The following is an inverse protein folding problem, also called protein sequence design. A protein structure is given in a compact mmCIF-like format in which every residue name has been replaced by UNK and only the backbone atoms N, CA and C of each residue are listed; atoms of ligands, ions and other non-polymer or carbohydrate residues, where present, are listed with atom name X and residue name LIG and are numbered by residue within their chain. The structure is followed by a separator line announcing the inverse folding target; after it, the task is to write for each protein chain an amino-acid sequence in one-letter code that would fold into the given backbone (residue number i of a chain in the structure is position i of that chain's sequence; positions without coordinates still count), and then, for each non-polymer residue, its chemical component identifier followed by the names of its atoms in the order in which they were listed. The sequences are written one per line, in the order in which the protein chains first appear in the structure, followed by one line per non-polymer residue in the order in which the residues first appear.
data_IF_859747579848
#
_entry.id   IF_859747579848
#
_cell.length_a   1.000
_cell.length_b   1.000
_cell.length_c   1.000
_cell.angle_alpha   90.00
_cell.angle_beta   90.00
_cell.angle_gamma   90.00
#
_symmetry.space_group_name_H-M   'P 1'
#
loop_
_entity.id
_entity.type
_entity.pdbx_description
1 polymer ?
#
# COMPACT_ATOMS: atom_id res chain seq x y z
N UNK A 1 -8.90 -17.46 -28.39
CA UNK A 1 -8.37 -15.83 -27.62
C UNK A 1 -8.73 -14.66 -28.95
N UNK A 2 -9.87 -13.99 -28.81
CA UNK A 2 -10.38 -12.31 -29.07
C UNK A 2 -9.10 -11.50 -29.04
N UNK A 3 -8.87 -10.67 -30.21
CA UNK A 3 -7.65 -9.92 -30.02
C UNK A 3 -7.80 -8.70 -29.50
N UNK A 4 -8.40 -8.54 -29.01
CA UNK A 4 -9.03 -7.67 -27.95
C UNK A 4 -8.44 -7.75 -26.41
N UNK A 5 -8.31 -9.03 -26.36
CA UNK A 5 -7.61 -9.36 -24.38
C UNK A 5 -6.15 -8.98 -24.88
N UNK A 6 -5.80 -9.19 -25.63
CA UNK A 6 -4.24 -8.66 -25.66
C UNK A 6 -3.95 -7.52 -25.00
N UNK A 7 -4.39 -6.46 -26.20
CA UNK A 7 -5.07 -5.05 -25.98
C UNK A 7 -4.64 -5.09 -24.36
N UNK A 8 -6.47 -5.21 -23.98
CA UNK A 8 -6.41 -4.91 -22.34
C UNK A 8 -5.57 -5.32 -21.08
N UNK A 9 -4.63 -6.85 -21.86
CA UNK A 9 -3.90 -7.15 -21.47
C UNK A 9 -2.84 -6.28 -20.86
N UNK A 10 -2.19 -5.85 -22.17
CA UNK A 10 -1.35 -4.83 -22.74
C UNK A 10 -1.51 -3.70 -21.59
N UNK A 11 -2.37 -3.14 -22.31
CA UNK A 11 -3.22 -1.97 -21.16
C UNK A 11 -3.13 -1.87 -19.15
N UNK A 12 -3.59 -3.10 -18.73
CA UNK A 12 -3.19 -3.67 -17.65
C UNK A 12 -2.30 -3.77 -16.84
N UNK A 13 -1.09 -4.39 -17.77
CA UNK A 13 -0.02 -4.94 -17.22
C UNK A 13 0.87 -3.03 -17.31
N UNK A 14 0.09 -2.06 -18.44
CA UNK A 14 1.08 -0.98 -18.11
C UNK A 14 0.40 -0.06 -16.91
N UNK A 15 -0.78 -0.01 -16.55
CA UNK A 15 -1.82 0.51 -15.87
C UNK A 15 -0.83 -0.11 -14.27
N UNK A 16 -0.34 -1.11 -14.41
CA UNK A 16 0.07 -1.80 -13.23
C UNK A 16 1.34 -1.05 -12.74
N UNK A 17 2.36 -1.48 -13.77
CA UNK A 17 3.53 -0.62 -13.27
C UNK A 17 3.80 0.57 -13.16
N UNK A 18 2.51 1.74 -13.60
CA UNK A 18 2.39 3.10 -13.17
C UNK A 18 1.95 3.27 -11.32
N UNK A 19 1.15 2.48 -11.48
CA UNK A 19 0.81 2.16 -10.01
C UNK A 19 1.50 1.77 -9.09
N UNK A 20 2.68 0.23 -9.70
CA UNK A 20 4.04 0.50 -8.42
C UNK A 20 5.06 0.68 -7.97
N UNK A 21 5.53 2.23 -9.15
CA UNK A 21 6.20 3.26 -9.09
C UNK A 21 5.35 4.01 -8.03
N UNK A 22 3.83 4.49 -7.96
CA UNK A 22 3.55 4.82 -6.91
C UNK A 22 3.60 5.07 -5.67
N UNK A 23 3.57 3.54 -5.65
CA UNK A 23 3.11 2.89 -4.17
C UNK A 23 4.55 2.96 -3.81
N UNK A 24 5.41 2.86 -4.71
CA UNK A 24 7.09 2.56 -3.78
C UNK A 24 7.07 4.34 -3.75
N UNK A 25 6.91 5.49 -4.34
CA UNK A 25 7.17 6.69 -4.04
C UNK A 25 6.21 6.85 -2.57
N UNK A 26 4.93 6.20 -2.37
CA UNK A 26 4.49 6.69 -1.34
C UNK A 26 5.29 5.73 0.29
N UNK A 27 5.24 4.79 0.03
CA UNK A 27 6.19 3.45 0.83
C UNK A 27 7.48 4.31 1.26
N UNK A 28 8.27 5.19 0.21
CA UNK A 28 9.39 5.85 0.66
C UNK A 28 9.02 7.07 1.40
N UNK A 29 8.21 7.90 1.12
CA UNK A 29 7.59 8.64 1.63
C UNK A 29 7.24 8.75 2.90
N UNK A 30 6.33 7.72 3.27
CA UNK A 30 6.28 7.34 4.37
C UNK A 30 7.55 6.57 5.24
N UNK A 31 8.75 6.02 5.18
CA UNK A 31 9.75 5.85 5.33
C UNK A 31 10.26 6.96 6.22
N UNK A 32 10.51 8.17 5.07
CA UNK A 32 11.35 9.25 5.37
C UNK A 32 10.61 9.81 6.46
N UNK A 33 9.43 9.97 6.35
CA UNK A 33 8.19 10.67 7.56
C UNK A 33 8.44 10.17 8.41
N UNK A 34 8.56 8.96 8.93
CA UNK A 34 8.88 7.94 10.10
C UNK A 34 10.16 8.28 10.87
N UNK A 35 11.59 8.13 9.79
CA UNK A 35 12.85 8.71 9.93
C UNK A 35 12.89 10.09 10.74
N UNK A 36 12.12 11.29 10.19
CA UNK A 36 11.82 12.54 10.75
C UNK A 36 10.92 12.88 11.87
N UNK A 37 10.12 11.82 11.90
CA UNK A 37 9.50 12.06 13.75
C UNK A 37 10.30 11.20 14.20
N UNK A 38 11.27 10.61 13.76
CA UNK A 38 11.96 9.75 15.00
C UNK A 38 11.04 8.40 15.48
N UNK A 39 12.19 7.91 16.42
CA UNK A 39 11.51 6.34 16.87
C UNK A 39 10.62 6.81 17.98
N UNK A 40 10.19 7.80 18.03
CA UNK A 40 8.36 7.71 18.49
C UNK A 40 7.33 6.71 18.05
N UNK A 41 7.12 5.76 18.64
CA UNK A 41 6.12 4.72 18.39
C UNK A 41 5.04 6.24 17.39
N UNK A 42 4.54 6.04 16.28
CA UNK A 42 3.62 6.50 16.01
C UNK A 42 2.24 5.46 16.40
N UNK A 43 1.53 5.83 17.41
CA UNK A 43 0.39 5.44 17.87
C UNK A 43 -0.85 5.97 17.67
N UNK A 44 -1.03 4.93 16.02
CA UNK A 44 -2.11 5.40 15.87
C UNK A 44 -3.35 4.74 16.63
N UNK A 45 -3.93 6.38 16.45
CA UNK A 45 -5.64 5.95 16.83
C UNK A 45 -6.49 4.97 16.25
N UNK A 46 -7.34 4.80 17.25
CA UNK A 46 -8.52 3.26 16.48
C UNK A 46 -9.08 3.91 15.60
N UNK A 47 -9.45 5.07 15.51
CA UNK A 47 -9.95 5.40 14.33
C UNK A 47 -8.98 5.48 12.87
N UNK A 48 -7.78 5.45 12.91
CA UNK A 48 -6.46 5.62 12.12
C UNK A 48 -6.52 4.04 11.89
N UNK A 49 -6.77 3.17 12.37
CA UNK A 49 -6.43 1.77 12.59
C UNK A 49 -7.24 1.47 11.35
N UNK A 50 -8.46 1.89 12.11
CA UNK A 50 -9.94 1.50 11.65
C UNK A 50 -10.07 1.96 9.42
N UNK A 51 -9.33 2.89 9.37
CA UNK A 51 -9.43 3.15 8.07
C UNK A 51 -8.36 2.82 7.62
N UNK A 52 -7.01 2.59 8.25
CA UNK A 52 -6.31 1.71 7.11
C UNK A 52 -6.35 0.35 6.87
N UNK A 53 -7.13 -0.92 7.61
CA UNK A 53 -8.11 -1.89 7.91
C UNK A 53 -8.75 -1.48 7.11
N UNK A 54 -9.69 -0.67 6.41
CA UNK A 54 -10.79 -0.56 5.52
C UNK A 54 -10.12 -0.23 3.98
N UNK A 55 -8.76 0.61 4.07
CA UNK A 55 -8.13 0.51 2.75
C UNK A 55 -7.64 -0.92 2.69
N UNK A 56 -6.76 -1.47 3.44
CA UNK A 56 -6.39 -2.62 2.94
C UNK A 56 -6.82 -3.68 2.76
N UNK A 57 -8.17 -3.58 3.35
CA UNK A 57 -9.50 -4.88 3.07
C UNK A 57 -9.62 -4.85 1.35
N UNK A 58 -9.28 -3.41 1.00
CA UNK A 58 -9.89 -2.98 -0.63
C UNK A 58 -8.61 -3.37 -1.01
N UNK A 59 -7.25 -3.19 -0.92
CA UNK A 59 -6.05 -3.58 -1.49
C UNK A 59 -5.63 -5.25 -1.23
N UNK A 60 -6.34 -6.10 -0.62
CA UNK A 60 -6.15 -7.34 -0.48
C UNK A 60 -4.82 -7.86 0.17
N UNK A 61 -5.36 -8.99 1.05
CA UNK A 61 -4.33 -9.31 2.04
C UNK A 61 -2.69 -9.29 1.84
N UNK A 62 -2.21 -9.62 0.84
CA UNK A 62 -0.87 -9.96 0.46
C UNK A 62 -0.09 -8.04 0.97
N UNK A 63 -0.75 -7.34 0.36
CA UNK A 63 -0.44 -5.81 0.47
C UNK A 63 -0.99 -5.45 1.63
N UNK A 64 -1.90 -5.75 2.26
CA UNK A 64 -2.01 -5.62 4.00
C UNK A 64 -1.16 -5.88 4.93
N UNK A 65 -0.29 -7.79 4.53
CA UNK A 65 0.49 -8.32 5.56
C UNK A 65 1.88 -7.21 5.03
N UNK A 66 2.24 -6.96 3.97
CA UNK A 66 3.44 -5.92 3.78
C UNK A 66 3.15 -4.25 4.34
N UNK A 67 1.82 -3.93 4.64
CA UNK A 67 1.48 -2.53 5.32
C UNK A 67 1.67 -3.00 6.66
N UNK A 68 1.10 -4.33 7.00
CA UNK A 68 1.04 -4.50 9.17
C UNK A 68 2.42 -4.58 9.28
N UNK A 69 3.57 -5.11 8.08
CA UNK A 69 4.96 -5.41 8.39
C UNK A 69 5.60 -3.67 8.85
N UNK A 70 5.11 -2.60 8.21
CA UNK A 70 5.42 -1.37 8.48
C UNK A 70 4.69 -0.65 9.48
N UNK A 71 3.60 -1.25 9.96
CA UNK A 71 2.88 -0.59 11.21
C UNK A 71 2.90 -1.74 12.09
N UNK A 72 3.38 -2.02 13.08
CA UNK A 72 3.56 -3.01 14.37
C UNK A 72 1.70 -2.74 14.81
N UNK A 73 1.34 -4.38 14.75
CA UNK A 73 -0.33 -4.33 15.86
C UNK A 73 0.14 -4.35 17.06
N UNK A 74 -0.01 -3.51 18.11
CA UNK A 74 -0.55 -3.41 19.65
C UNK A 74 -1.41 -4.42 19.75
N UNK A 75 -0.96 -5.60 20.50
CA UNK A 75 -1.53 -6.51 21.00
C UNK A 75 -2.79 -6.33 21.62
#
# INVERSE_FOLDING_TARGET
MQPWHLLVFALVSWVNREQQLTIEYLKTGNSIFREMVGKKRILLTDEQRRRLAVKGKQLGRKLLSELSAIFTPVS
#
